data_IF_889306981907
#
_entry.id   IF_889306981907
#
_cell.length_a   1.000
_cell.length_b   1.000
_cell.length_c   1.000
_cell.angle_alpha   90.00
_cell.angle_beta   90.00
_cell.angle_gamma   90.00
#
_symmetry.space_group_name_H-M   'P 1'
#
loop_
_entity.id
_entity.type
_entity.pdbx_description
1 polymer ?
#
# COMPACT_ATOMS: atom_id res chain seq x y z
N UNK A 1 6.92 7.84 -9.22
CA UNK A 1 7.26 6.54 -8.78
C UNK A 1 7.68 5.87 -9.67
N UNK A 2 6.53 5.75 -10.67
CA UNK A 2 6.74 4.68 -12.43
C UNK A 2 8.01 5.03 -13.06
N UNK A 3 8.38 6.22 -13.40
CA UNK A 3 9.17 7.02 -13.96
C UNK A 3 10.81 6.40 -13.77
N UNK A 4 10.48 7.02 -12.04
CA UNK A 4 11.96 6.79 -11.26
C UNK A 4 12.40 5.29 -11.64
N UNK A 5 11.31 4.49 -11.20
CA UNK A 5 11.43 2.53 -11.69
C UNK A 5 12.19 2.51 -12.66
N UNK A 6 11.53 3.12 -14.18
CA UNK A 6 11.92 2.98 -15.38
C UNK A 6 13.37 3.49 -15.63
N UNK A 7 13.81 4.54 -14.42
CA UNK A 7 15.31 4.99 -14.84
C UNK A 7 16.10 4.32 -14.31
N UNK A 8 15.81 3.74 -12.45
CA UNK A 8 16.54 2.72 -11.87
C UNK A 8 16.78 1.87 -12.79
N UNK A 9 15.75 0.90 -13.41
CA UNK A 9 15.89 -0.05 -14.05
C UNK A 9 16.82 -0.09 -15.48
N UNK A 10 17.16 0.83 -15.78
CA UNK A 10 17.62 1.03 -17.47
C UNK A 10 19.54 1.13 -16.49
N UNK A 11 19.52 1.86 -15.25
CA UNK A 11 20.57 1.82 -14.76
C UNK A 11 21.51 0.68 -14.69
N UNK A 12 20.33 -0.32 -13.76
CA UNK A 12 20.50 -1.71 -13.41
C UNK A 12 21.21 -2.82 -14.66
N UNK A 13 20.62 -2.43 -15.50
CA UNK A 13 21.25 -2.78 -16.85
C UNK A 13 22.45 -3.11 -17.30
N UNK A 14 22.89 -1.44 -17.07
CA UNK A 14 24.41 -1.43 -17.43
C UNK A 14 25.60 -1.95 -15.88
N UNK A 15 24.66 -2.50 -14.96
CA UNK A 15 25.57 -2.87 -13.89
C UNK A 15 26.22 -4.55 -14.43
N UNK A 16 27.71 -4.45 -13.42
CA UNK A 16 27.97 -5.83 -13.68
C UNK A 16 27.20 -7.22 -13.17
N UNK A 17 26.58 -6.93 -12.12
CA UNK A 17 25.34 -7.74 -11.99
C UNK A 17 24.68 -8.33 -12.56
N UNK A 18 24.02 -7.41 -13.89
CA UNK A 18 23.29 -7.81 -14.76
C UNK A 18 23.87 -8.58 -16.08
N UNK A 19 25.19 -8.78 -16.49
CA UNK A 19 26.06 -10.00 -16.87
C UNK A 19 26.37 -11.01 -16.52
N UNK A 20 26.29 -12.05 -17.08
CA UNK A 20 26.54 -13.32 -16.59
C UNK A 20 27.89 -13.31 -16.83
N UNK A 21 28.78 -13.60 -15.37
CA UNK A 21 30.02 -13.85 -15.07
C UNK A 21 30.97 -14.83 -16.25
N UNK A 22 29.79 -15.96 -16.61
CA UNK A 22 30.51 -17.04 -17.47
C UNK A 22 30.86 -16.95 -18.80
N UNK A 23 29.47 -15.82 -19.31
CA UNK A 23 29.28 -15.85 -20.73
C UNK A 23 29.50 -14.27 -21.19
N UNK A 24 30.03 -13.08 -20.49
CA UNK A 24 29.54 -11.97 -20.71
C UNK A 24 28.04 -11.06 -21.21
N UNK A 25 27.41 -12.16 -21.68
CA UNK A 25 25.52 -12.08 -21.77
C UNK A 25 24.93 -11.44 -20.80
N UNK A 26 24.08 -10.17 -21.47
CA UNK A 26 22.93 -9.50 -20.43
C UNK A 26 22.34 -10.65 -19.20
N UNK A 27 22.33 -10.86 -18.22
CA UNK A 27 21.64 -11.53 -17.21
C UNK A 27 20.16 -10.41 -16.58
N UNK A 28 19.11 -10.48 -17.43
CA UNK A 28 17.61 -10.22 -17.20
C UNK A 28 17.62 -10.52 -15.67
N UNK A 29 17.77 -11.58 -15.14
CA UNK A 29 17.44 -12.04 -13.39
C UNK A 29 18.33 -11.21 -12.47
N UNK A 30 19.56 -10.76 -12.85
CA UNK A 30 20.70 -9.89 -12.29
C UNK A 30 20.21 -8.72 -12.18
N UNK A 31 19.78 -8.11 -13.13
CA UNK A 31 19.10 -6.94 -13.68
C UNK A 31 17.89 -6.58 -12.66
N UNK A 32 16.60 -7.35 -12.53
CA UNK A 32 15.65 -7.20 -11.72
C UNK A 32 16.18 -7.46 -10.48
N UNK A 33 17.06 -8.65 -10.08
CA UNK A 33 17.74 -8.33 -8.45
C UNK A 33 18.11 -7.03 -8.16
N UNK A 34 19.12 -6.34 -8.30
CA UNK A 34 19.59 -5.38 -8.39
C UNK A 34 18.60 -4.02 -8.31
N UNK A 35 17.77 -3.89 -9.64
CA UNK A 35 16.92 -3.48 -9.76
C UNK A 35 15.97 -3.16 -8.35
N UNK A 36 15.36 -4.33 -7.77
CA UNK A 36 14.08 -4.51 -6.41
C UNK A 36 15.95 -3.78 -5.43
N UNK A 37 16.79 -4.00 -5.35
CA UNK A 37 17.51 -3.81 -4.02
C UNK A 37 17.40 -1.98 -4.22
N UNK A 38 18.19 -1.53 -5.16
CA UNK A 38 18.15 0.18 -5.00
C UNK A 38 16.61 0.63 -5.00
N UNK A 39 15.55 0.16 -5.79
CA UNK A 39 14.29 0.77 -5.38
C UNK A 39 14.37 0.82 -4.12
N UNK A 40 14.37 0.15 -3.41
CA UNK A 40 13.88 -0.21 -2.06
C UNK A 40 15.22 0.70 -0.71
N UNK A 41 16.36 0.50 -1.28
CA UNK A 41 17.14 1.74 -0.99
C UNK A 41 16.78 2.73 -0.55
N UNK A 42 16.52 3.43 -2.35
CA UNK A 42 16.42 4.96 -2.05
C UNK A 42 14.81 4.82 -1.44
N UNK A 43 13.89 4.67 -1.53
CA UNK A 43 12.80 5.01 -0.84
C UNK A 43 12.91 4.92 0.51
N UNK A 44 13.41 3.89 1.41
CA UNK A 44 13.80 3.58 2.23
C UNK A 44 15.06 4.97 3.00
N UNK A 45 15.52 5.15 2.24
CA UNK A 45 16.30 6.40 2.64
C UNK A 45 15.62 7.64 2.69
N UNK A 46 14.29 8.03 1.66
CA UNK A 46 13.68 9.06 1.85
C UNK A 46 12.74 9.48 3.10
N UNK A 47 12.48 7.96 3.72
CA UNK A 47 11.65 8.14 5.17
C UNK A 47 12.54 8.86 6.40
N UNK A 48 13.96 9.11 6.08
CA UNK A 48 14.76 9.68 7.00
C UNK A 48 14.83 11.49 7.08
N UNK A 49 14.12 11.78 5.72
CA UNK A 49 14.22 13.16 4.82
C UNK A 49 13.07 13.79 5.90
N UNK A 50 12.95 13.97 7.27
CA UNK A 50 12.24 14.43 8.45
C UNK A 50 11.88 15.95 8.12
N UNK A 51 12.45 16.56 7.38
CA UNK A 51 11.78 18.02 7.13
C UNK A 51 11.02 18.57 5.87
N UNK A 52 10.93 17.39 4.81
CA UNK A 52 10.21 17.53 3.89
C UNK A 52 8.91 16.30 3.80
N UNK A 53 7.59 16.76 3.20
CA UNK A 53 6.82 16.11 2.71
C UNK A 53 7.40 14.93 1.15
N UNK A 54 7.26 14.31 1.01
CA UNK A 54 7.92 13.31 0.40
C UNK A 54 6.86 12.91 -0.60
N UNK A 55 6.38 13.10 -2.20
CA UNK A 55 4.91 12.85 -2.73
C UNK A 55 5.43 12.03 -3.84
N UNK A 56 5.02 10.82 -3.67
CA UNK A 56 4.89 9.82 -5.12
C UNK A 56 3.95 9.80 -6.05
N UNK A 57 3.82 10.41 -7.16
CA UNK A 57 2.95 10.27 -8.12
C UNK A 57 3.17 8.76 -9.41
N UNK A 58 2.05 8.60 -9.11
CA UNK A 58 1.95 7.06 -9.95
C UNK A 58 0.35 6.64 -10.74
N UNK A 59 0.82 5.52 -11.70
CA UNK A 59 -0.92 5.18 -12.10
C UNK A 59 -0.70 3.58 -11.61
N UNK A 60 -2.23 3.21 -11.72
CA UNK A 60 -2.84 2.28 -11.30
C UNK A 60 -2.89 0.94 -12.34
N UNK A 61 -2.31 0.05 -12.48
CA UNK A 61 -3.09 -1.13 -13.37
C UNK A 61 -4.47 -1.39 -12.90
N UNK A 62 -5.39 -2.50 -13.27
CA UNK A 62 -6.43 -3.06 -13.57
C UNK A 62 -5.93 -4.38 -13.47
N UNK A 63 -5.95 -5.23 -12.62
CA UNK A 63 -5.63 -6.95 -12.70
C UNK A 63 -6.84 -7.55 -12.26
N UNK A 64 -6.67 -8.69 -12.57
CA UNK A 64 -8.07 -9.53 -12.51
C UNK A 64 -6.95 -10.71 -11.68
N UNK A 65 -7.66 -11.27 -10.18
CA UNK A 65 -7.17 -12.08 -9.59
C UNK A 65 -7.81 -13.37 -10.03
N UNK A 66 -7.65 -14.68 -9.50
CA UNK A 66 -7.38 -16.29 -10.05
C UNK A 66 -9.20 -16.51 -9.74
N UNK A 67 -9.83 -15.04 -9.04
CA UNK A 67 -11.50 -15.25 -8.81
C UNK A 67 -12.66 -14.62 -9.83
N UNK A 68 -11.40 -13.82 -10.77
CA UNK A 68 -12.25 -12.90 -11.16
C UNK A 68 -12.49 -11.60 -10.92
N UNK A 69 -12.00 -11.20 -10.08
CA UNK A 69 -12.15 -9.64 -8.90
C UNK A 69 -11.18 -8.48 -9.59
N UNK A 70 -11.27 -7.67 -9.72
CA UNK A 70 -10.58 -6.34 -9.96
C UNK A 70 -10.18 -6.14 -9.08
N UNK A 71 -9.26 -5.91 -9.26
CA UNK A 71 -7.74 -5.28 -8.00
C UNK A 71 -6.64 -3.67 -8.83
N UNK A 72 -6.80 -2.99 -7.95
CA UNK A 72 -5.52 -2.00 -8.64
C UNK A 72 -4.28 -2.10 -8.11
N UNK A 73 -3.44 -1.95 -8.10
CA UNK A 73 -2.11 -2.13 -8.14
C UNK A 73 -1.26 -0.94 -8.54
N UNK A 74 -0.17 -0.50 -8.12
CA UNK A 74 0.29 0.58 -8.52
C UNK A 74 1.42 -0.12 -9.63
N UNK A 75 1.25 0.62 -11.08
CA UNK A 75 1.77 0.65 -12.20
C UNK A 75 3.68 0.96 -12.01
N UNK A 76 4.00 -0.08 -11.11
CA UNK A 76 5.58 0.03 -10.58
C UNK A 76 6.43 -1.21 -11.30
N UNK A 77 7.44 -0.88 -12.02
CA UNK A 77 9.15 -1.64 -12.59
C UNK A 77 9.23 -2.73 -10.93
N UNK A 78 9.48 -3.87 -11.10
CA UNK A 78 9.83 -4.90 -10.00
C UNK A 78 8.70 -5.07 -9.13
N UNK A 79 8.35 -6.62 -9.51
CA UNK A 79 7.12 -6.69 -8.31
C UNK A 79 7.73 -6.75 -7.25
N UNK A 80 9.07 -6.80 -6.32
CA UNK A 80 9.43 -6.09 -4.98
C UNK A 80 8.89 -5.06 -4.06
N UNK A 81 9.02 -4.05 -5.43
CA UNK A 81 9.24 -2.24 -4.65
C UNK A 81 7.70 -2.53 -4.75
N UNK A 82 6.41 -2.95 -5.69
CA UNK A 82 5.34 -2.75 -5.50
C UNK A 82 5.06 -2.98 -4.08
N UNK A 83 5.19 -4.68 -3.53
CA UNK A 83 5.08 -5.20 -2.76
C UNK A 83 5.62 -4.53 -1.39
N UNK A 84 6.54 -3.88 -1.15
CA UNK A 84 6.96 -3.29 0.21
C UNK A 84 7.33 -1.88 -0.04
N UNK A 85 6.35 -1.34 -1.13
CA UNK A 85 6.35 0.23 -1.13
C UNK A 85 5.05 0.59 0.17
N UNK A 86 4.03 -0.05 0.00
CA UNK A 86 3.23 0.71 0.96
C UNK A 86 3.66 0.25 2.66
N UNK A 87 4.67 -0.63 2.97
CA UNK A 87 5.45 -0.68 4.10
C UNK A 87 5.88 0.55 4.61
N UNK A 88 6.90 0.88 3.94
CA UNK A 88 7.68 2.28 3.35
C UNK A 88 7.47 3.36 3.59
N UNK A 89 5.92 4.00 2.82
CA UNK A 89 5.37 5.10 3.07
C UNK A 89 4.59 5.68 4.26
N UNK A 90 4.42 6.44 4.52
CA UNK A 90 2.89 6.63 5.76
C UNK A 90 1.62 6.80 5.04
N UNK A 91 1.20 7.04 4.10
CA UNK A 91 0.21 7.28 3.30
C UNK A 91 0.20 7.16 1.87
N UNK A 92 -1.14 5.83 1.69
CA UNK A 92 -1.53 5.61 0.43
C UNK A 92 -2.89 5.74 -0.08
N UNK A 93 -2.61 6.90 -1.13
CA UNK A 93 -3.96 7.71 -1.52
C UNK A 93 -4.63 7.46 -3.12
N UNK A 94 -5.54 6.72 -3.08
CA UNK A 94 -6.13 6.91 -4.62
C UNK A 94 -6.80 7.65 -5.13
N UNK A 95 -6.51 8.41 -6.55
CA UNK A 95 -7.48 9.53 -6.48
C UNK A 95 -7.98 8.71 -7.64
N UNK A 96 -9.42 8.94 -7.35
CA UNK A 96 -10.60 8.24 -8.92
C UNK A 96 -11.80 9.18 -8.71
N UNK A 97 -13.08 8.94 -9.96
CA UNK A 97 -13.92 9.63 -10.18
C UNK A 97 -14.87 8.22 -9.71
N UNK A 98 -15.66 8.90 -8.78
CA UNK A 98 -16.74 8.01 -7.88
C UNK A 98 -18.10 8.68 -8.11
N UNK A 99 -19.49 8.02 -8.45
CA UNK A 99 -20.86 8.73 -8.19
C UNK A 99 -20.63 9.81 -7.06
N UNK A 100 -21.64 10.70 -7.10
CA UNK A 100 -22.22 11.10 -5.66
C UNK A 100 -23.28 10.76 -5.94
N UNK A 101 -24.34 11.10 -4.72
CA UNK A 101 -25.20 10.81 -4.48
C UNK A 101 -26.58 10.77 -5.25
N UNK A 102 -26.32 11.81 -6.13
CA UNK A 102 -27.07 12.58 -7.53
C UNK A 102 -26.72 11.32 -9.06
N UNK A 103 -25.93 10.71 -8.71
CA UNK A 103 -24.94 10.35 -10.22
C UNK A 103 -23.95 10.33 -10.71
N UNK A 104 -23.27 11.66 -10.31
CA UNK A 104 -22.99 12.30 -10.99
C UNK A 104 -21.16 12.34 -10.29
N UNK A 105 -20.30 12.04 -11.73
CA UNK A 105 -18.80 11.77 -11.21
C UNK A 105 -17.86 12.60 -10.59
N UNK A 106 -18.06 12.46 -8.98
CA UNK A 106 -16.91 13.42 -8.62
C UNK A 106 -15.48 12.94 -8.17
N UNK A 107 -14.37 13.52 -8.56
CA UNK A 107 -12.71 13.50 -8.24
C UNK A 107 -13.00 13.32 -6.71
N UNK A 108 -12.02 12.34 -6.19
CA UNK A 108 -12.24 12.24 -4.53
C UNK A 108 -10.72 11.17 -4.47
N UNK A 109 -10.31 11.66 -3.59
CA UNK A 109 -8.71 10.69 -2.99
C UNK A 109 -9.77 9.32 -1.73
N UNK A 110 -9.18 8.01 -2.06
CA UNK A 110 -9.99 7.20 -1.29
C UNK A 110 -8.62 7.00 -0.48
N UNK A 111 -8.65 6.55 0.81
CA UNK A 111 -7.68 7.18 1.93
C UNK A 111 -7.73 5.67 2.83
N UNK A 112 -8.46 5.33 2.84
CA UNK A 112 -8.84 4.15 3.76
C UNK A 112 -8.41 2.27 3.43
N UNK A 113 -8.16 1.64 3.73
CA UNK A 113 -7.54 0.63 3.33
C UNK A 113 -8.77 -0.70 2.76
N UNK A 114 -9.43 -0.40 3.89
CA UNK A 114 -11.10 -1.47 4.05
C UNK A 114 -12.22 -0.11 3.19
N UNK A 115 -11.68 0.27 1.50
CA UNK A 115 -12.81 0.59 1.54
C UNK A 115 -13.55 -0.29 0.16
N UNK A 116 -14.51 0.12 0.29
CA UNK A 116 -15.38 -0.93 -0.82
C UNK A 116 -15.01 -1.15 -2.20
N UNK A 117 -14.04 -0.41 -2.95
CA UNK A 117 -13.89 0.08 -4.40
C UNK A 117 -12.69 -1.50 -4.40
N UNK A 118 -11.91 -1.52 -3.41
CA UNK A 118 -11.10 -2.33 -4.02
C UNK A 118 -9.55 -1.50 -4.55
N UNK A 119 -9.73 0.16 -3.85
CA UNK A 119 -8.56 0.73 -4.86
C UNK A 119 -7.50 0.38 -3.58
N UNK A 120 -6.21 0.50 -3.87
CA UNK A 120 -4.79 0.67 -3.07
C UNK A 120 -4.70 2.32 -2.02
N UNK A 121 -4.91 1.86 -1.06
CA UNK A 121 -5.15 2.84 0.13
C UNK A 121 -4.80 2.67 1.30
N UNK A 122 -4.08 3.45 2.25
CA UNK A 122 -3.81 3.09 3.27
C UNK A 122 -3.79 4.74 4.17
N UNK A 123 -3.88 5.09 5.45
CA UNK A 123 -3.52 6.15 6.81
C UNK A 123 -3.33 5.89 8.05
N UNK A 124 -2.07 5.90 7.47
CA UNK A 124 -1.07 5.70 8.96
C UNK A 124 -1.17 7.10 9.96
N UNK A 125 -2.12 7.99 8.91
CA UNK A 125 -2.38 9.50 10.38
C UNK A 125 -3.54 8.87 11.34
N UNK A 126 -4.43 7.91 11.03
CA UNK A 126 -5.59 7.98 11.27
C UNK A 126 -6.70 9.28 11.48
N UNK A 127 -6.29 10.09 10.66
CA UNK A 127 -7.34 11.18 10.37
C UNK A 127 -8.11 11.32 9.23
N UNK A 128 -7.90 10.72 7.95
CA UNK A 128 -8.38 11.30 7.26
C UNK A 128 -10.04 10.05 7.05
N UNK A 129 -10.99 11.10 6.31
CA UNK A 129 -11.89 9.61 6.34
C UNK A 129 -11.93 9.17 5.15
N UNK A 130 -12.96 7.73 4.53
CA UNK A 130 -12.46 7.16 3.55
C UNK A 130 -12.68 7.90 2.44
N UNK A 131 -13.34 9.12 2.25
CA UNK A 131 -13.10 9.89 0.95
C UNK A 131 -12.82 11.10 1.33
N UNK A 132 -12.11 11.94 0.96
CA UNK A 132 -11.24 12.78 0.79
C UNK A 132 -11.57 14.41 -0.49
N UNK A 133 -11.97 15.43 -0.34
CA UNK A 133 -11.85 15.92 -1.78
C UNK A 133 -10.25 15.86 -2.10
N UNK A 134 -10.32 16.34 -3.94
CA UNK A 134 -9.27 16.28 -4.47
C UNK A 134 -8.02 17.17 -4.61
N UNK A 135 -7.74 17.35 -2.96
CA UNK A 135 -7.00 18.49 -2.38
C UNK A 135 -6.07 18.21 -1.89
N UNK A 136 -4.92 17.87 -2.17
CA UNK A 136 -3.49 17.17 -1.73
C UNK A 136 -2.63 18.19 -0.67
N UNK A 137 -2.92 19.42 -0.52
CA UNK A 137 -2.47 20.90 0.03
C UNK A 137 -3.47 20.14 1.79
N UNK A 138 -4.77 20.48 1.53
CA UNK A 138 -5.49 20.75 2.40
C UNK A 138 -5.35 19.01 2.93
N UNK A 139 -5.30 17.96 2.72
CA UNK A 139 -4.66 16.38 2.95
C UNK A 139 -3.52 16.65 3.90
N UNK A 140 -2.85 17.04 3.42
CA UNK A 140 -1.38 17.29 4.21
C UNK A 140 -1.80 18.18 5.47
N UNK A 141 -1.98 18.84 5.24
CA UNK A 141 -2.80 20.16 6.35
C UNK A 141 -3.51 19.49 7.71
N UNK A 142 -4.32 18.46 7.34
CA UNK A 142 -5.11 17.64 8.06
C UNK A 142 -3.87 16.13 8.61
N UNK A 143 -3.44 16.08 8.08
CA UNK A 143 -2.89 14.76 8.50
C UNK A 143 -1.45 15.30 9.35
N UNK A 144 -1.06 16.76 9.51
CA UNK A 144 -0.19 17.22 10.22
C UNK A 144 -0.94 17.65 11.58
N UNK A 145 -2.15 17.77 11.91
CA UNK A 145 -2.80 18.49 13.53
C UNK A 145 -2.73 17.30 14.04
N UNK A 146 -2.88 17.72 15.40
CA UNK A 146 -2.51 16.24 16.92
C UNK A 146 -3.86 15.59 16.10
N UNK A 147 -3.97 14.05 17.21
CA UNK A 147 -4.82 12.82 16.79
C UNK A 147 -6.19 14.08 17.80
N UNK A 148 -7.76 13.84 16.80
CA UNK A 148 -8.46 13.86 17.47
C UNK A 148 -8.63 13.63 19.27
N UNK A 149 -9.09 14.40 20.02
CA UNK A 149 -9.21 14.22 21.95
C UNK A 149 -10.10 12.95 22.07
N UNK A 150 -10.84 12.83 20.95
CA UNK A 150 -11.89 11.69 20.61
C UNK A 150 -11.74 10.39 20.49
N UNK A 151 -10.40 10.04 20.10
CA UNK A 151 -9.94 8.59 20.32
C UNK A 151 -10.24 8.62 21.37
N UNK A 152 -11.33 8.28 21.94
CA UNK A 152 -11.76 7.00 23.15
C UNK A 152 -10.64 6.10 23.51
N UNK A 153 -10.21 6.08 24.96
CA UNK A 153 -9.72 5.40 25.61
C UNK A 153 -9.66 4.00 25.07
N UNK A 154 -8.89 3.26 24.08
CA UNK A 154 -8.68 1.84 24.19
C UNK A 154 -9.28 1.14 25.33
N UNK A 155 -10.26 1.05 25.64
CA UNK A 155 -11.06 0.25 26.17
C UNK A 155 -11.46 -1.22 25.70
N UNK A 156 -10.26 -1.99 26.24
CA UNK A 156 -10.09 -3.03 25.32
C UNK A 156 -11.13 -3.88 26.35
N UNK A 157 -12.05 -4.06 25.83
CA UNK A 157 -12.99 -5.35 26.81
C UNK A 157 -11.99 -6.80 26.26
N UNK A 158 -11.91 -7.64 27.56
CA UNK A 158 -11.25 -8.76 27.13
C UNK A 158 -12.43 -9.29 26.21
N UNK A 159 -11.79 -10.27 25.28
CA UNK A 159 -12.53 -11.18 24.60
C UNK A 159 -13.29 -12.19 25.60
N UNK A 160 -14.89 -12.18 25.89
CA UNK A 160 -15.60 -13.12 26.41
C UNK A 160 -15.04 -14.49 25.39
N UNK A 161 -14.16 -15.20 26.36
CA UNK A 161 -13.82 -16.53 26.14
C UNK A 161 -14.68 -17.41 26.61
N UNK A 162 -16.08 -18.02 25.91
CA UNK A 162 -16.88 -18.87 26.45
C UNK A 162 -16.57 -20.16 26.57
N UNK A 163 -16.45 -20.65 28.16
CA UNK A 163 -15.58 -22.01 28.21
C UNK A 163 -15.98 -23.40 27.48
N UNK A 164 -15.46 -24.29 26.85
CA UNK A 164 -15.97 -25.57 26.38
C UNK A 164 -17.48 -26.02 26.66
N UNK A 165 -18.25 -25.67 26.35
CA UNK A 165 -19.70 -27.02 26.65
C UNK A 165 -19.21 -27.87 26.77
N UNK A 166 -19.33 -28.70 28.32
CA UNK A 166 -19.04 -29.99 29.12
C UNK A 166 -19.97 -31.10 28.29
N UNK A 167 -18.71 -32.06 27.53
CA UNK A 167 -19.43 -33.05 27.15
C UNK A 167 -20.75 -33.86 27.60
N UNK A 168 -22.13 -34.27 27.24
CA UNK A 168 -22.92 -34.59 27.95
C UNK A 168 -22.66 -36.04 28.20
N UNK A 169 -22.38 -36.74 29.66
CA UNK A 169 -22.30 -37.40 31.00
C UNK A 169 -22.79 -39.01 30.16
N UNK A 170 -22.08 -39.71 29.34
CA UNK A 170 -22.24 -41.13 28.93
C UNK A 170 -23.38 -42.14 30.20
N UNK A 171 -24.91 -41.84 29.81
CA UNK A 171 -25.67 -42.81 30.50
C UNK A 171 -25.10 -43.97 31.17
N UNK A 172 -25.01 -44.49 32.15
CA UNK A 172 -24.51 -45.92 32.45
C UNK A 172 -25.68 -46.72 32.25
N UNK A 173 -26.28 -47.40 31.64
CA UNK A 173 -27.70 -48.25 31.19
C UNK A 173 -27.40 -49.92 30.14
N UNK A 174 -26.35 -50.16 30.40
CA UNK A 174 -26.62 -51.65 29.75
C UNK A 174 -26.35 -52.71 30.83
#
# INVERSE_FOLDING_TARGET
ITVAGRLCFQWCKGQPEAHSDKTGKPDVRGAYGLHGREMIGWLTHLQHTRAKNVIFVGILDEKLDDFNRKHFVPQIEGSKTGLELPGIVDEVLTLTSLPDQQGELRRVFVCQTQNPWGYPAKDRSGRLEMLEPPDLGRLIDKIHQPLPLDARPLVIDPPAISAPTANPQTDPSN
#
